data_IF_138782642893
#
_entry.id   IF_138782642893
#
_cell.length_a   1.000
_cell.length_b   1.000
_cell.length_c   1.000
_cell.angle_alpha   90.00
_cell.angle_beta   90.00
_cell.angle_gamma   90.00
#
_symmetry.space_group_name_H-M   'P 1'
#
loop_
_entity.id
_entity.type
_entity.pdbx_description
1 polymer ?
#
# COMPACT_ATOMS: atom_id res chain seq x y z
N UNK A 1 -10.09 71.05 16.69
CA UNK A 1 -10.14 69.84 16.12
C UNK A 1 -9.20 68.74 16.95
N UNK A 2 -9.64 67.78 17.19
CA UNK A 2 -9.18 67.02 18.28
C UNK A 2 -8.68 66.00 17.16
N UNK A 3 -7.84 65.69 17.04
CA UNK A 3 -6.61 64.33 15.81
C UNK A 3 -6.48 63.02 16.82
N UNK A 4 -7.50 62.19 16.95
CA UNK A 4 -6.68 60.88 18.07
C UNK A 4 -6.31 59.81 16.79
N UNK A 5 -4.66 59.31 17.24
CA UNK A 5 -4.29 58.61 16.74
C UNK A 5 -4.07 57.44 17.62
N UNK A 6 -4.75 56.66 16.54
CA UNK A 6 -5.41 54.83 17.18
C UNK A 6 -3.52 54.46 17.00
N UNK A 7 -3.72 53.92 18.34
CA UNK A 7 -2.40 52.87 18.63
C UNK A 7 -2.89 51.51 18.25
N UNK A 8 -2.32 50.98 17.07
CA UNK A 8 -2.70 49.63 16.55
C UNK A 8 -1.80 48.45 17.68
N UNK A 9 -2.01 47.23 17.79
CA UNK A 9 -1.89 46.56 19.16
C UNK A 9 -0.30 45.94 18.80
N UNK A 10 0.46 46.08 19.93
CA UNK A 10 1.38 45.38 20.00
C UNK A 10 1.85 44.10 19.77
N UNK A 11 3.14 43.78 18.93
CA UNK A 11 3.62 42.39 18.26
C UNK A 11 3.64 41.52 19.32
N UNK A 12 3.05 40.24 19.61
CA UNK A 12 3.87 39.33 20.91
C UNK A 12 5.51 39.36 20.03
N UNK A 13 6.07 39.08 21.94
CA UNK A 13 7.54 38.88 22.33
C UNK A 13 7.58 37.15 21.11
N UNK A 14 8.83 37.47 20.49
CA UNK A 14 9.42 35.98 20.23
C UNK A 14 9.78 34.90 20.83
N UNK A 15 8.96 33.74 20.72
CA UNK A 15 9.41 32.77 21.72
C UNK A 15 10.24 32.14 21.14
N UNK A 16 11.64 31.87 21.95
CA UNK A 16 12.53 31.05 21.85
C UNK A 16 11.87 29.25 21.43
N UNK A 17 12.80 29.01 20.44
CA UNK A 17 12.27 27.69 20.51
C UNK A 17 12.60 26.89 21.50
N UNK A 18 12.19 25.56 21.57
CA UNK A 18 12.19 24.58 22.59
C UNK A 18 13.68 24.16 22.54
N UNK A 19 14.34 23.61 23.55
CA UNK A 19 15.88 22.88 23.18
C UNK A 19 15.43 21.29 22.88
N UNK A 20 16.62 20.58 22.21
CA UNK A 20 16.27 19.02 21.57
C UNK A 20 15.95 18.29 22.52
N UNK A 21 14.61 17.84 22.66
CA UNK A 21 15.10 16.56 23.38
C UNK A 21 15.83 15.27 23.04
N UNK A 22 16.88 15.00 23.50
CA UNK A 22 17.38 14.16 23.79
C UNK A 22 17.21 12.25 23.16
N UNK A 23 17.54 12.08 21.83
CA UNK A 23 16.99 11.09 20.92
C UNK A 23 17.48 9.64 21.50
N UNK A 24 16.95 9.21 22.43
CA UNK A 24 17.47 7.58 22.77
C UNK A 24 17.76 6.74 21.84
N UNK A 25 18.68 6.33 21.46
CA UNK A 25 18.45 5.36 19.75
C UNK A 25 18.44 4.17 20.88
N UNK A 26 17.49 3.25 20.54
CA UNK A 26 17.10 1.98 21.14
C UNK A 26 17.46 1.77 19.88
N UNK A 27 18.58 0.92 19.44
CA UNK A 27 18.79 -0.38 18.49
C UNK A 27 18.54 -1.33 18.97
N UNK A 28 17.93 -2.78 18.64
CA UNK A 28 17.42 -3.88 19.09
C UNK A 28 18.30 -4.86 18.36
N UNK A 29 19.44 -5.42 19.20
CA UNK A 29 20.18 -5.78 18.85
C UNK A 29 20.17 -7.49 18.89
N UNK A 30 19.82 -8.22 17.90
CA UNK A 30 19.64 -9.28 18.05
C UNK A 30 20.66 -10.53 17.49
N UNK A 31 21.09 -11.17 18.25
CA UNK A 31 21.85 -12.55 18.60
C UNK A 31 21.99 -13.20 17.32
N UNK A 32 22.47 -13.43 16.45
CA UNK A 32 22.37 -14.34 15.42
C UNK A 32 23.10 -15.57 16.06
N UNK A 33 22.14 -17.04 15.99
CA UNK A 33 22.76 -18.22 16.14
C UNK A 33 23.61 -18.98 15.46
N UNK A 34 24.63 -19.45 15.90
CA UNK A 34 25.78 -19.84 15.21
C UNK A 34 25.07 -21.25 14.88
N UNK A 35 24.51 -21.46 14.39
CA UNK A 35 24.00 -22.94 13.41
C UNK A 35 24.49 -23.07 11.80
N UNK A 36 25.72 -23.97 11.67
CA UNK A 36 25.67 -24.80 11.13
C UNK A 36 25.57 -24.72 9.58
N UNK A 37 26.59 -24.00 8.71
CA UNK A 37 26.54 -24.08 6.80
C UNK A 37 26.42 -25.70 6.51
N UNK A 38 25.78 -25.65 5.15
CA UNK A 38 25.72 -27.32 5.31
C UNK A 38 27.38 -27.27 4.18
N UNK A 39 28.04 -28.79 4.39
CA UNK A 39 29.48 -29.60 4.34
C UNK A 39 29.01 -29.85 2.60
N UNK A 40 29.89 -28.79 1.57
CA UNK A 40 30.12 -29.13 0.41
C UNK A 40 31.69 -30.02 0.31
N UNK A 41 31.43 -30.39 -0.67
CA UNK A 41 32.29 -31.83 -0.97
C UNK A 41 33.25 -31.09 -1.79
N UNK A 42 35.14 -31.64 -2.12
CA UNK A 42 35.83 -30.75 -2.34
C UNK A 42 36.07 -30.20 -4.05
N UNK A 43 35.59 -29.42 -4.03
CA UNK A 43 35.63 -28.57 -6.30
C UNK A 43 37.13 -27.61 -5.78
N UNK A 44 38.40 -28.12 -7.15
CA UNK A 44 38.75 -27.15 -6.74
C UNK A 44 39.10 -25.46 -6.44
N UNK A 45 40.03 -24.92 -5.97
CA UNK A 45 40.66 -24.57 -4.95
C UNK A 45 40.57 -22.63 -6.50
N UNK A 46 40.48 -22.64 -7.23
CA UNK A 46 41.14 -21.38 -8.47
C UNK A 46 40.27 -21.17 -9.15
N UNK A 47 38.99 -21.19 -9.28
CA UNK A 47 37.78 -20.66 -10.14
C UNK A 47 36.96 -19.68 -9.36
N UNK A 48 37.38 -18.86 -8.26
CA UNK A 48 36.39 -18.12 -7.95
C UNK A 48 37.06 -16.66 -8.87
N UNK A 49 36.51 -16.06 -9.75
CA UNK A 49 36.41 -14.62 -10.65
C UNK A 49 36.19 -13.29 -9.50
N UNK A 50 37.37 -12.74 -9.17
CA UNK A 50 37.10 -11.37 -7.85
C UNK A 50 36.07 -10.64 -8.57
N UNK A 51 35.77 -10.83 -10.16
CA UNK A 51 35.19 -9.59 -10.53
C UNK A 51 33.26 -9.57 -10.53
N UNK A 52 32.79 -10.82 -10.13
CA UNK A 52 31.97 -11.03 -10.10
C UNK A 52 30.88 -10.56 -9.17
N UNK A 53 31.95 -10.59 -7.50
CA UNK A 53 31.65 -10.32 -5.97
C UNK A 53 31.75 -8.99 -6.45
N UNK A 54 32.77 -7.94 -6.82
CA UNK A 54 32.51 -6.39 -6.93
C UNK A 54 31.26 -6.18 -7.32
N UNK A 55 31.04 -6.43 -8.35
CA UNK A 55 29.86 -5.78 -8.71
C UNK A 55 28.26 -5.68 -8.59
N UNK A 56 28.00 -6.78 -7.55
CA UNK A 56 26.95 -7.22 -6.60
C UNK A 56 27.46 -5.75 -5.53
N UNK A 57 28.44 -5.92 -4.90
CA UNK A 57 28.89 -5.05 -3.91
C UNK A 57 28.71 -3.40 -4.28
N UNK A 58 29.12 -3.19 -5.50
CA UNK A 58 28.70 -2.17 -6.35
C UNK A 58 27.58 -1.13 -6.43
N UNK A 59 26.61 -2.73 -5.92
CA UNK A 59 24.80 -2.09 -6.90
C UNK A 59 24.27 -1.99 -5.69
N UNK A 60 24.64 -2.41 -4.36
CA UNK A 60 23.84 -2.17 -2.96
C UNK A 60 25.17 -1.20 -2.42
N UNK A 61 25.66 -0.44 -2.73
CA UNK A 61 26.09 0.67 -2.40
C UNK A 61 25.43 1.20 -1.02
N UNK A 62 26.64 1.07 -0.30
CA UNK A 62 26.63 2.17 1.53
C UNK A 62 25.85 3.89 0.80
N UNK A 63 24.73 3.86 1.43
CA UNK A 63 24.34 4.91 0.83
C UNK A 63 25.21 6.29 0.59
N UNK A 64 25.29 6.50 -0.88
CA UNK A 64 26.88 7.49 -0.70
C UNK A 64 26.44 8.92 -0.31
N UNK A 65 26.78 9.14 0.91
CA UNK A 65 26.46 10.68 1.57
C UNK A 65 26.29 11.33 0.57
N UNK A 66 24.90 12.21 1.13
CA UNK A 66 24.04 13.07 0.14
C UNK A 66 24.59 14.66 0.34
N UNK A 67 25.79 14.22 -0.60
CA UNK A 67 26.82 15.99 -1.38
C UNK A 67 25.57 17.33 -1.34
N UNK A 68 25.43 18.27 -0.44
CA UNK A 68 24.05 19.50 -1.29
C UNK A 68 25.20 19.78 -2.20
N UNK A 69 23.98 20.32 -2.95
CA UNK A 69 24.57 21.42 -4.20
C UNK A 69 25.60 22.62 -3.91
N UNK A 70 26.15 22.71 -3.95
CA UNK A 70 27.17 24.56 -3.67
C UNK A 70 25.89 25.20 -4.00
N UNK A 71 26.00 26.86 -3.49
CA UNK A 71 25.22 27.49 -3.75
C UNK A 71 25.49 28.28 -5.00
N UNK A 72 26.84 27.90 -5.61
CA UNK A 72 27.02 28.97 -6.54
C UNK A 72 27.01 27.56 -8.08
N UNK A 73 26.31 26.71 -7.90
CA UNK A 73 26.30 25.41 -8.44
C UNK A 73 24.44 24.97 -8.87
N UNK A 74 23.87 26.48 -8.42
CA UNK A 74 22.12 25.81 -8.38
C UNK A 74 21.83 26.37 -9.43
N UNK A 75 21.77 25.90 -10.67
CA UNK A 75 21.34 26.48 -11.51
C UNK A 75 20.01 26.41 -11.92
N UNK A 76 19.22 26.82 -12.89
CA UNK A 76 17.79 26.63 -13.07
C UNK A 76 17.31 25.14 -13.51
N UNK A 77 17.86 24.61 -14.22
CA UNK A 77 17.64 22.65 -13.98
C UNK A 77 17.72 22.27 -12.65
N UNK A 78 18.53 22.94 -11.71
CA UNK A 78 18.56 22.23 -10.13
C UNK A 78 17.38 22.80 -9.69
N UNK A 79 16.62 24.24 -9.96
CA UNK A 79 15.41 24.71 -8.82
C UNK A 79 14.24 24.15 -9.78
N UNK A 80 14.14 23.26 -10.84
CA UNK A 80 13.07 22.79 -11.93
C UNK A 80 12.98 21.47 -10.89
N UNK A 81 14.19 20.57 -10.97
CA UNK A 81 14.07 19.10 -10.04
C UNK A 81 13.71 19.25 -8.65
N UNK A 82 14.45 20.39 -7.91
CA UNK A 82 14.10 20.44 -6.56
C UNK A 82 12.19 20.72 -6.82
N UNK A 83 11.69 21.62 -7.96
CA UNK A 83 10.06 21.82 -7.49
C UNK A 83 9.50 20.39 -7.82
N UNK A 84 10.06 19.99 -8.94
CA UNK A 84 9.24 18.67 -9.15
C UNK A 84 9.32 17.58 -7.88
N UNK A 85 10.35 17.18 -7.46
CA UNK A 85 10.71 16.48 -6.18
C UNK A 85 9.88 17.10 -4.98
N UNK A 86 9.53 18.29 -4.57
CA UNK A 86 8.66 18.97 -3.42
C UNK A 86 7.52 18.50 -3.75
N UNK A 87 7.13 18.74 -4.88
CA UNK A 87 5.55 18.20 -5.72
C UNK A 87 5.47 16.75 -5.18
N UNK A 88 6.59 16.00 -5.81
CA UNK A 88 6.00 14.67 -5.69
C UNK A 88 5.97 13.77 -4.34
N UNK A 89 7.00 14.93 -3.43
CA UNK A 89 6.68 14.66 -1.69
C UNK A 89 5.45 14.84 -1.46
N UNK A 90 5.14 16.08 -1.77
CA UNK A 90 3.52 16.29 -1.06
C UNK A 90 2.56 15.49 -1.50
N UNK A 91 2.18 15.20 -2.86
CA UNK A 91 1.74 14.49 -3.22
C UNK A 91 1.78 12.98 -2.27
N UNK A 92 3.11 12.52 -2.67
CA UNK A 92 2.94 10.94 -1.50
C UNK A 92 2.57 11.27 0.07
N UNK A 93 2.48 12.41 0.84
CA UNK A 93 1.98 12.50 2.25
C UNK A 93 0.70 12.67 2.39
N UNK A 94 -0.11 13.28 1.01
CA UNK A 94 -1.73 13.16 0.93
C UNK A 94 -1.92 12.34 0.66
N UNK A 95 -1.27 11.01 -0.21
CA UNK A 95 -1.63 10.04 -0.54
C UNK A 95 -1.74 8.63 0.75
N UNK A 96 -0.51 8.80 1.13
CA UNK A 96 -0.48 8.16 2.75
C UNK A 96 -1.42 8.97 4.14
N UNK A 97 -1.53 10.05 3.78
CA UNK A 97 -2.72 10.31 4.97
C UNK A 97 -3.79 10.07 4.69
N UNK A 98 -4.15 10.23 3.45
CA UNK A 98 -5.63 9.39 2.98
C UNK A 98 -5.91 8.05 2.84
N UNK A 99 -4.63 7.64 2.99
CA UNK A 99 -4.90 5.87 3.24
C UNK A 99 -4.96 5.68 4.36
N UNK A 100 -4.18 6.56 5.03
CA UNK A 100 -4.42 5.81 7.15
C UNK A 100 -5.50 6.66 7.28
N UNK A 101 -6.62 7.45 6.75
CA UNK A 101 -7.88 8.00 7.37
C UNK A 101 -9.01 7.03 6.96
N UNK A 102 -8.78 6.38 5.45
CA UNK A 102 -9.17 5.36 5.16
C UNK A 102 -9.14 3.81 5.65
N UNK A 103 -7.72 4.00 6.63
CA UNK A 103 -7.75 2.51 7.62
C UNK A 103 -8.09 2.60 8.88
N UNK A 104 -8.48 3.74 9.34
CA UNK A 104 -8.74 4.38 10.51
C UNK A 104 -10.70 4.15 10.45
N UNK A 105 -11.19 4.70 8.83
CA UNK A 105 -12.61 4.31 8.84
C UNK A 105 -13.23 3.05 8.54
N UNK A 106 -11.90 2.30 8.54
CA UNK A 106 -12.20 0.92 8.44
C UNK A 106 -12.38 0.43 9.63
N UNK A 107 -11.62 1.10 10.21
CA UNK A 107 -11.53 0.24 11.39
C UNK A 107 -12.38 0.10 12.43
N UNK A 108 -13.08 1.37 12.55
CA UNK A 108 -14.17 1.91 13.04
C UNK A 108 -15.70 1.37 12.70
N UNK A 109 -15.97 0.67 11.07
CA UNK A 109 -17.12 0.55 10.80
C UNK A 109 -16.96 -1.17 11.12
N UNK A 110 -15.50 -1.50 11.04
CA UNK A 110 -15.80 -3.23 11.32
C UNK A 110 -15.59 -3.16 12.68
N UNK A 111 -15.60 -2.44 13.94
CA UNK A 111 -15.70 -2.45 15.65
C UNK A 111 -17.21 -2.44 15.09
N UNK A 112 -17.78 -1.63 14.48
CA UNK A 112 -19.35 -1.20 14.85
C UNK A 112 -20.09 -2.89 14.52
N UNK A 113 -19.87 -3.45 13.24
CA UNK A 113 -20.27 -4.46 12.80
C UNK A 113 -19.89 -5.69 13.88
N UNK A 114 -18.57 -5.72 14.41
CA UNK A 114 -18.20 -6.73 15.99
C UNK A 114 -19.48 -6.33 16.60
N UNK A 115 -19.57 -5.41 16.94
CA UNK A 115 -20.63 -5.19 18.16
C UNK A 115 -21.59 -5.93 17.63
N UNK A 116 -22.52 -5.30 16.88
CA UNK A 116 -24.04 -5.48 16.79
C UNK A 116 -23.44 -6.97 16.50
N UNK A 117 -22.81 -7.80 16.00
CA UNK A 117 -22.73 -9.21 15.57
C UNK A 117 -22.42 -9.74 16.78
N UNK A 118 -21.85 -9.64 17.58
CA UNK A 118 -21.86 -9.97 19.51
C UNK A 118 -23.08 -9.91 19.86
N UNK A 119 -23.89 -8.33 19.59
CA UNK A 119 -25.05 -8.30 20.72
C UNK A 119 -26.28 -9.56 19.84
N UNK A 120 -26.02 -9.61 18.81
CA UNK A 120 -27.02 -10.70 18.11
C UNK A 120 -26.71 -11.89 18.69
N UNK A 121 -25.55 -12.46 18.54
CA UNK A 121 -24.97 -13.50 19.60
C UNK A 121 -25.41 -14.17 20.68
N UNK A 122 -25.49 -12.53 21.79
CA UNK A 122 -25.79 -12.63 22.78
C UNK A 122 -27.75 -13.21 22.89
N UNK A 123 -27.94 -12.30 22.20
CA UNK A 123 -29.43 -12.21 22.26
C UNK A 123 -30.23 -13.95 21.29
N UNK A 124 -28.99 -14.34 20.61
CA UNK A 124 -29.79 -15.97 20.48
C UNK A 124 -29.19 -16.63 21.68
N UNK A 125 -28.27 -17.03 22.22
CA UNK A 125 -27.99 -17.33 23.94
C UNK A 125 -28.86 -17.28 24.56
N UNK A 126 -29.15 -16.14 24.55
CA UNK A 126 -30.23 -15.62 25.91
C UNK A 126 -31.48 -16.08 25.54
N UNK A 127 -32.03 -16.33 24.19
CA UNK A 127 -33.48 -16.62 23.99
C UNK A 127 -33.02 -18.14 23.62
N UNK A 128 -32.38 -19.04 23.12
CA UNK A 128 -32.49 -20.39 22.76
C UNK A 128 -30.80 -21.37 23.91
N UNK A 129 -30.68 -20.47 24.75
CA UNK A 129 -29.68 -21.29 25.22
C UNK A 129 -28.11 -22.09 23.88
N UNK A 130 -27.98 -21.46 22.92
CA UNK A 130 -27.63 -21.64 22.49
C UNK A 130 -25.85 -21.22 22.31
N UNK A 131 -24.94 -21.55 22.19
CA UNK A 131 -23.32 -20.91 22.66
C UNK A 131 -22.45 -21.25 21.46
N UNK A 132 -22.47 -20.31 20.69
CA UNK A 132 -21.27 -20.53 19.28
C UNK A 132 -20.12 -20.48 19.61
N UNK A 133 -19.53 -20.26 20.83
CA UNK A 133 -18.33 -20.71 21.45
C UNK A 133 -17.76 -22.54 21.13
N UNK A 134 -18.84 -23.16 21.28
CA UNK A 134 -18.82 -24.54 21.46
C UNK A 134 -19.80 -25.12 20.27
N UNK A 135 -19.78 -24.36 19.25
CA UNK A 135 -20.31 -24.91 17.78
C UNK A 135 -19.59 -24.62 16.53
N UNK A 136 -18.63 -23.53 17.39
CA UNK A 136 -17.17 -22.88 15.85
C UNK A 136 -15.84 -23.87 16.55
N UNK A 137 -15.23 -24.38 15.52
CA UNK A 137 -13.96 -24.74 15.58
C UNK A 137 -12.85 -23.47 14.80
N UNK A 138 -12.26 -22.84 16.24
CA UNK A 138 -11.73 -21.89 15.44
C UNK A 138 -10.53 -21.94 14.79
N UNK A 139 -9.85 -23.07 15.06
CA UNK A 139 -8.64 -23.50 13.56
C UNK A 139 -9.68 -23.72 12.42
N UNK A 140 -10.68 -23.89 12.20
CA UNK A 140 -11.09 -24.42 10.80
C UNK A 140 -11.65 -22.99 10.23
N UNK A 141 -12.16 -21.46 11.49
CA UNK A 141 -12.11 -20.07 10.81
C UNK A 141 -10.89 -19.65 10.13
N UNK A 142 -9.78 -19.77 11.34
CA UNK A 142 -8.76 -19.06 10.92
C UNK A 142 -7.78 -19.68 9.59
N UNK A 143 -8.27 -21.16 8.87
CA UNK A 143 -7.95 -21.58 7.82
C UNK A 143 -8.11 -20.96 6.74
N UNK A 144 -9.84 -20.44 7.03
CA UNK A 144 -10.82 -20.15 5.53
C UNK A 144 -10.13 -18.59 5.40
N UNK A 145 -9.83 -17.74 6.47
CA UNK A 145 -8.85 -16.43 6.30
C UNK A 145 -7.69 -16.38 5.37
N UNK A 146 -7.98 -15.78 4.54
CA UNK A 146 -6.93 -14.63 3.37
C UNK A 146 -5.43 -14.86 4.36
N UNK A 147 -4.29 -15.79 3.78
CA UNK A 147 -3.03 -15.85 4.26
C UNK A 147 -2.60 -14.01 4.50
N UNK A 148 -1.65 -13.62 5.17
CA UNK A 148 -0.42 -12.11 4.88
C UNK A 148 0.39 -12.27 3.55
N UNK A 149 0.77 -13.47 2.76
CA UNK A 149 1.20 -13.15 1.73
C UNK A 149 -0.20 -12.91 0.49
N UNK A 150 -1.11 -13.73 0.83
CA UNK A 150 -2.64 -13.43 -0.08
C UNK A 150 -2.69 -11.95 -0.29
N UNK A 151 -2.93 -11.97 1.05
CA UNK A 151 -3.36 -10.21 1.41
C UNK A 151 -2.42 -9.12 0.30
N UNK A 152 -0.88 -9.13 0.62
CA UNK A 152 -0.14 -8.90 0.34
C UNK A 152 0.54 -9.01 -1.18
N UNK A 153 0.13 -10.07 -1.74
CA UNK A 153 0.20 -9.92 -3.02
C UNK A 153 -1.45 -9.16 -3.82
N UNK A 154 -2.50 -9.22 -3.58
CA UNK A 154 -3.77 -8.08 -4.57
C UNK A 154 -3.28 -6.87 -4.12
N UNK A 155 -2.25 -6.46 -3.10
CA UNK A 155 -1.72 -4.82 -3.19
C UNK A 155 -0.47 -4.93 -4.09
N UNK A 156 0.28 -5.75 -4.55
CA UNK A 156 1.46 -5.99 -5.41
C UNK A 156 1.08 -5.87 -6.78
N UNK A 157 -0.21 -6.41 -7.03
CA UNK A 157 -0.84 -6.48 -8.56
C UNK A 157 -1.13 -5.50 -8.89
N UNK A 158 -1.59 -4.25 -7.99
CA UNK A 158 -2.34 -2.72 -8.51
C UNK A 158 -1.80 -1.28 -9.10
N UNK A 159 0.38 -1.63 -9.33
CA UNK A 159 0.33 -1.45 -10.25
C UNK A 159 0.68 -2.05 -12.18
N UNK A 160 0.34 -1.27 -12.54
CA UNK A 160 0.06 -1.39 -14.45
C UNK A 160 -1.10 -1.56 -14.72
N UNK A 161 -2.47 -1.03 -14.61
CA UNK A 161 -2.96 -0.31 -15.87
C UNK A 161 -4.07 0.87 -14.92
N UNK A 162 -4.23 1.78 -16.06
CA UNK A 162 -5.01 3.41 -15.84
C UNK A 162 -6.32 3.02 -15.76
N UNK A 163 -6.48 1.91 -15.87
CA UNK A 163 -8.19 1.72 -15.86
C UNK A 163 -9.05 1.20 -15.00
N UNK A 164 -8.50 0.41 -14.29
CA UNK A 164 -9.66 -0.76 -13.14
C UNK A 164 -10.68 0.30 -12.27
N UNK A 165 -10.74 1.37 -12.59
CA UNK A 165 -11.95 1.82 -11.87
C UNK A 165 -13.75 1.44 -12.27
N UNK A 166 -13.34 1.03 -13.84
CA UNK A 166 -14.97 0.05 -14.16
C UNK A 166 -14.81 -1.60 -13.97
N UNK A 167 -15.81 -1.57 -13.31
CA UNK A 167 -16.02 -3.52 -13.67
C UNK A 167 -15.76 -3.48 -15.38
N UNK A 168 -15.59 -4.74 -16.05
CA UNK A 168 -14.63 -5.25 -17.53
C UNK A 168 -16.26 -4.98 -17.82
N UNK A 169 -16.95 -4.33 -18.79
CA UNK A 169 -17.95 -4.97 -19.29
C UNK A 169 -18.93 -6.15 -19.84
N UNK A 170 -19.25 -7.05 -19.12
CA UNK A 170 -19.62 -8.06 -19.41
C UNK A 170 -19.40 -8.62 -21.17
N UNK A 171 -18.81 -9.70 -21.00
CA UNK A 171 -18.72 -10.02 -22.59
C UNK A 171 -19.72 -10.09 -23.29
N UNK A 172 -19.76 -10.22 -23.90
CA UNK A 172 -20.92 -10.14 -25.41
C UNK A 172 -22.01 -11.50 -25.26
N UNK A 173 -23.08 -11.78 -25.70
CA UNK A 173 -23.76 -13.56 -25.75
C UNK A 173 -23.00 -13.71 -26.98
N UNK A 174 -22.58 -15.43 -26.57
CA UNK A 174 -22.43 -15.49 -27.93
C UNK A 174 -23.11 -15.59 -29.06
N UNK A 175 -23.41 -14.89 -30.39
CA UNK A 175 -23.62 -14.46 -31.41
C UNK A 175 -24.60 -16.02 -31.97
N UNK A 176 -26.17 -15.88 -32.12
CA UNK A 176 -26.80 -16.66 -31.97
C UNK A 176 -26.56 -17.21 -33.47
N UNK A 177 -26.79 -18.48 -33.92
CA UNK A 177 -25.93 -19.42 -34.77
C UNK A 177 -27.22 -18.77 -35.92
N UNK A 178 -25.90 -18.44 -36.84
CA UNK A 178 -26.39 -17.88 -38.33
C UNK A 178 -28.03 -18.38 -38.64
N UNK A 179 -29.28 -18.11 -39.06
CA UNK A 179 -30.44 -18.86 -39.53
C UNK A 179 -29.98 -18.86 -40.71
N UNK A 180 -30.57 -20.39 -41.03
CA UNK A 180 -30.27 -20.79 -42.24
C UNK A 180 -31.30 -19.82 -43.12
N UNK A 181 -30.56 -20.01 -44.73
CA UNK A 181 -30.73 -19.14 -45.49
C UNK A 181 -32.36 -19.17 -45.85
N UNK A 182 -33.13 -18.56 -46.07
CA UNK A 182 -34.33 -18.41 -46.53
C UNK A 182 -34.99 -19.50 -47.37
N UNK A 183 -35.56 -20.67 -47.59
CA UNK A 183 -35.90 -21.40 -49.10
C UNK A 183 -36.47 -19.85 -49.99
N UNK A 184 -35.81 -20.64 -51.66
CA UNK A 184 -36.73 -19.83 -52.60
C UNK A 184 -37.65 -19.95 -52.73
N UNK A 185 -38.92 -18.86 -53.10
CA UNK A 185 -40.07 -18.93 -53.08
C UNK A 185 -40.73 -19.89 -54.46
N UNK A 186 -41.48 -20.82 -53.89
CA UNK A 186 -41.59 -22.09 -55.13
C UNK A 186 -42.86 -21.10 -56.15
N UNK A 187 -42.82 -20.56 -57.38
CA UNK A 187 -43.51 -20.26 -58.38
C UNK A 187 -44.59 -21.46 -58.52
N UNK A 188 -45.64 -21.26 -57.98
CA UNK A 188 -46.75 -22.12 -58.01
C UNK A 188 -47.05 -22.32 -59.52
N UNK A 189 -48.08 -23.40 -60.31
CA UNK A 189 -48.72 -23.04 -61.44
C UNK A 189 -49.82 -22.50 -61.65
N UNK A 190 -50.52 -21.33 -62.14
CA UNK A 190 -51.71 -20.72 -62.12
C UNK A 190 -52.45 -21.23 -63.37
N UNK A 191 -53.84 -22.18 -62.62
CA UNK A 191 -54.24 -22.73 -63.62
C UNK A 191 -54.90 -22.74 -64.82
#
# INVERSE_FOLDING_TARGET
>A
GAGGGALGPVPPPSRAPPPPRGRHSVSPHFPMDQSQGPVGSPGDPNDYSPFEFNKRKEFFGQRKQREFIPDSKKDDGYWDRRRRNNEAAKRSREKRRFNDMVLEQRVVELSKENHVLKAQLDAIKEKYGICGETLISIDQVLATLPTCDQVLCVTKRSKLTPNALFPAPPPPPPAAPASPPSPPPQRQPEP
#
